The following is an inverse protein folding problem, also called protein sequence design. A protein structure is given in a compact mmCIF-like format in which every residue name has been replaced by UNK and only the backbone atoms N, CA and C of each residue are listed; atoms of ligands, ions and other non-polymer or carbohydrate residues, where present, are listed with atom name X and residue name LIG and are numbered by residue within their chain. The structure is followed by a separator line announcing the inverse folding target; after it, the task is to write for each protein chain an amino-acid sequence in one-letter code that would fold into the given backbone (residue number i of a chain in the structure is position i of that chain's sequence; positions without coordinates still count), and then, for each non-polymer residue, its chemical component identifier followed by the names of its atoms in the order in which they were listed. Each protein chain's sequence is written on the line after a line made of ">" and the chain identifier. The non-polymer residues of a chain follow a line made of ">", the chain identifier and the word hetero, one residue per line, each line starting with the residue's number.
data_IF_881696583536
#
_entry.id   IF_881696583536
#
_cell.length_a   1.000
_cell.length_b   1.000
_cell.length_c   1.000
_cell.angle_alpha   90.00
_cell.angle_beta   90.00
_cell.angle_gamma   90.00
#
_symmetry.space_group_name_H-M   'P 1'
#
loop_
_entity.id
_entity.type
_entity.pdbx_description
1 polymer ?
#
# COMPACT_ATOMS: atom_id res chain seq x y z
N UNK A 1 -32.20 4.49 -5.53
CA UNK A 1 -30.91 3.51 -5.05
C UNK A 1 -29.63 3.72 -5.42
N UNK A 2 -28.12 3.87 -5.12
CA UNK A 2 -27.20 3.37 -5.49
C UNK A 2 -26.89 1.63 -6.54
N UNK A 3 -27.72 0.67 -5.35
CA UNK A 3 -27.54 -0.37 -5.49
C UNK A 3 -28.87 -0.80 -7.10
N UNK A 4 -29.81 0.52 -7.28
CA UNK A 4 -30.49 -0.12 -8.32
C UNK A 4 -29.55 0.52 -9.73
N UNK A 5 -29.47 1.28 -9.92
CA UNK A 5 -28.15 1.78 -10.51
C UNK A 5 -27.08 1.26 -11.31
N UNK A 6 -26.66 0.69 -10.39
CA UNK A 6 -25.23 0.07 -10.43
C UNK A 6 -25.47 -1.59 -10.62
N UNK A 7 -26.73 -2.05 -11.09
CA UNK A 7 -27.32 -3.59 -10.89
C UNK A 7 -26.26 -4.07 -12.24
N UNK A 8 -26.15 -2.95 -13.40
CA UNK A 8 -25.85 -3.87 -14.81
C UNK A 8 -23.79 -3.70 -14.45
N UNK A 9 -23.47 -2.77 -13.46
CA UNK A 9 -22.01 -2.58 -13.92
C UNK A 9 -21.49 -3.48 -13.24
N UNK A 10 -20.32 -4.29 -13.46
CA UNK A 10 -19.18 -5.11 -12.97
C UNK A 10 -18.17 -4.58 -12.22
N UNK A 11 -18.72 -3.44 -10.98
CA UNK A 11 -17.66 -2.59 -10.30
C UNK A 11 -18.13 -2.51 -8.79
N UNK A 12 -17.10 -3.10 -8.16
CA UNK A 12 -16.99 -3.38 -6.81
C UNK A 12 -16.85 -1.73 -6.08
N UNK A 13 -17.82 -1.34 -5.51
CA UNK A 13 -18.42 0.01 -4.96
C UNK A 13 -18.31 -0.01 -2.98
N UNK A 14 -17.87 0.76 -3.03
CA UNK A 14 -17.37 1.05 -1.65
C UNK A 14 -18.11 2.56 -1.08
N UNK A 15 -19.08 2.39 -0.40
CA UNK A 15 -19.72 3.81 0.10
C UNK A 15 -19.98 4.02 1.61
N UNK A 16 -19.55 5.07 2.26
CA UNK A 16 -19.75 5.40 3.88
C UNK A 16 -21.33 5.60 4.09
N UNK A 17 -21.79 4.94 4.87
CA UNK A 17 -23.32 5.35 5.58
C UNK A 17 -23.22 4.78 7.04
N UNK A 18 -24.15 5.76 8.07
CA UNK A 18 -24.62 5.20 9.07
C UNK A 18 -25.79 4.23 9.06
N UNK A 19 -25.26 2.84 10.19
CA UNK A 19 -26.18 2.06 10.45
C UNK A 19 -26.50 2.32 11.56
N UNK A 20 -27.79 1.74 11.95
CA UNK A 20 -28.37 0.96 13.17
C UNK A 20 -28.48 -0.26 13.54
N UNK A 21 -27.52 -0.64 14.38
CA UNK A 21 -28.10 -2.42 14.86
C UNK A 21 -28.06 -2.46 16.18
N UNK A 22 -29.43 -3.06 16.43
CA UNK A 22 -29.58 -2.98 18.17
C UNK A 22 -29.84 -1.71 18.12
N UNK A 23 -29.55 -1.05 19.48
CA UNK A 23 -29.93 0.34 19.97
C UNK A 23 -28.63 1.15 19.72
N UNK A 24 -27.55 0.54 18.69
CA UNK A 24 -26.66 1.50 18.85
C UNK A 24 -26.78 2.15 17.34
N UNK A 25 -25.96 3.16 17.04
CA UNK A 25 -25.70 3.42 15.62
C UNK A 25 -23.92 3.93 15.25
N UNK A 26 -23.74 2.95 14.22
CA UNK A 26 -21.94 3.05 13.55
C UNK A 26 -21.83 3.72 12.25
N UNK A 27 -20.79 3.96 12.69
CA UNK A 27 -20.25 5.02 10.97
C UNK A 27 -19.49 3.63 9.92
N UNK A 28 -20.25 3.99 9.39
CA UNK A 28 -20.35 2.42 8.56
C UNK A 28 -19.40 2.05 6.75
N UNK A 29 -18.99 1.39 6.17
CA UNK A 29 -19.00 1.21 4.85
C UNK A 29 -19.84 0.26 4.16
N UNK A 30 -21.18 0.11 3.42
CA UNK A 30 -20.96 -0.72 2.75
C UNK A 30 -20.04 -0.95 1.18
N UNK A 31 -19.84 -2.43 1.27
CA UNK A 31 -19.40 -2.46 -0.03
C UNK A 31 -21.18 -3.38 -1.08
N UNK A 32 -20.79 -2.90 -2.01
CA UNK A 32 -21.74 -2.90 -3.52
C UNK A 32 -21.25 -3.32 -4.53
N UNK A 33 -21.91 -4.78 -4.91
CA UNK A 33 -21.41 -5.26 -6.15
C UNK A 33 -22.90 -5.71 -7.25
N UNK A 34 -22.92 -5.12 -8.50
CA UNK A 34 -24.07 -5.57 -9.36
C UNK A 34 -25.46 -5.26 -8.77
N UNK A 35 -25.42 -4.28 -7.63
CA UNK A 35 -27.10 -3.59 -7.12
C UNK A 35 -26.98 -4.71 -5.91
N UNK A 36 -26.52 -5.25 -5.32
CA UNK A 36 -26.40 -6.00 -4.19
C UNK A 36 -25.43 -5.92 -2.63
N UNK A 37 -25.67 -5.50 -1.76
CA UNK A 37 -24.99 -5.13 -0.73
C UNK A 37 -24.61 -6.26 -0.57
N UNK A 38 -23.00 -6.77 -0.68
CA UNK A 38 -22.28 -7.75 -0.02
C UNK A 38 -22.16 -8.03 1.20
N UNK A 39 -22.25 -6.80 2.09
CA UNK A 39 -21.47 -6.24 3.85
C UNK A 39 -21.37 -5.24 3.61
N UNK A 40 -21.34 -4.61 5.42
CA UNK A 40 -21.15 -3.72 5.85
C UNK A 40 -20.40 -3.39 6.99
N UNK A 41 -19.59 -2.41 6.92
CA UNK A 41 -17.85 -2.98 7.41
C UNK A 41 -17.89 -1.76 8.64
N UNK A 42 -18.31 -1.55 9.75
CA UNK A 42 -17.92 -0.72 10.82
C UNK A 42 -16.90 0.26 11.22
N UNK A 43 -16.44 0.90 11.40
CA UNK A 43 -15.26 1.94 11.98
C UNK A 43 -14.89 0.99 12.93
N UNK A 44 -13.89 0.75 13.47
CA UNK A 44 -13.07 0.35 14.46
C UNK A 44 -12.54 1.35 15.46
N UNK A 45 -11.76 2.29 14.84
CA UNK A 45 -11.67 3.41 15.50
C UNK A 45 -11.94 4.82 15.60
N UNK A 46 -12.86 4.80 16.62
CA UNK A 46 -13.70 6.62 16.46
C UNK A 46 -12.61 7.57 17.40
N UNK A 47 -12.32 8.63 15.97
CA UNK A 47 -11.48 9.64 17.19
C UNK A 47 -12.56 10.33 17.91
N UNK A 48 -12.08 10.75 19.05
CA UNK A 48 -12.68 11.51 19.32
C UNK A 48 -11.61 12.73 20.63
N UNK A 49 -11.05 13.29 19.67
CA UNK A 49 -10.11 14.29 20.10
C UNK A 49 -9.67 15.65 19.21
N UNK A 50 -9.10 16.52 19.60
CA UNK A 50 -9.22 17.85 19.02
C UNK A 50 -10.24 18.21 18.73
N UNK A 51 -10.26 18.81 17.16
CA UNK A 51 -11.38 18.74 16.40
C UNK A 51 -13.00 17.85 16.41
N UNK A 52 -12.56 16.72 16.62
CA UNK A 52 -13.29 15.00 16.34
C UNK A 52 -13.79 15.12 17.57
N UNK A 53 -14.88 14.70 17.74
CA UNK A 53 -15.96 14.13 18.47
C UNK A 53 -16.98 13.28 18.27
N UNK A 54 -16.22 12.06 17.16
CA UNK A 54 -17.68 11.13 16.25
C UNK A 54 -17.86 10.25 17.51
N UNK A 55 -17.63 10.34 18.69
CA UNK A 55 -18.36 9.49 19.84
C UNK A 55 -19.43 9.42 20.27
N UNK A 56 -19.79 10.72 20.24
CA UNK A 56 -21.14 11.90 20.41
C UNK A 56 -22.33 10.77 19.58
N UNK A 57 -21.83 10.18 18.59
CA UNK A 57 -22.65 9.61 17.69
C UNK A 57 -23.20 8.23 17.59
N UNK A 58 -21.76 7.47 17.47
CA UNK A 58 -21.14 6.49 16.90
C UNK A 58 -20.39 5.88 18.03
N UNK A 59 -20.87 4.33 17.78
CA UNK A 59 -20.15 3.40 19.01
C UNK A 59 -18.77 2.49 17.85
N UNK A 60 -17.93 2.27 18.11
CA UNK A 60 -16.63 1.20 17.37
C UNK A 60 -17.58 -0.21 17.35
N UNK A 61 -16.67 -0.72 16.25
CA UNK A 61 -17.05 -2.08 15.40
C UNK A 61 -17.46 -2.72 17.06
N UNK A 62 -18.05 -4.13 16.83
CA UNK A 62 -18.22 -4.66 17.68
C UNK A 62 -17.37 -5.59 17.85
N UNK A 63 -16.75 -6.26 19.23
CA UNK A 63 -16.06 -7.14 19.06
C UNK A 63 -16.26 -8.49 18.37
N UNK A 64 -15.49 -9.50 17.92
CA UNK A 64 -15.93 -10.65 17.78
C UNK A 64 -16.47 -11.08 16.76
N UNK A 65 -17.41 -12.14 15.72
CA UNK A 65 -17.77 -12.64 14.63
C UNK A 65 -18.50 -11.49 14.01
N UNK A 66 -18.91 -11.44 12.78
CA UNK A 66 -19.69 -10.71 11.97
C UNK A 66 -21.62 -11.27 12.45
N UNK A 67 -21.75 -10.21 12.69
CA UNK A 67 -23.36 -10.32 12.92
C UNK A 67 -24.52 -10.12 11.68
N UNK A 68 -25.71 -9.61 11.42
CA UNK A 68 -26.09 -9.73 10.07
C UNK A 68 -27.29 -8.00 10.93
N UNK A 69 -27.45 -7.32 9.69
CA UNK A 69 -28.21 -6.22 9.38
C UNK A 69 -29.41 -6.34 8.73
N UNK A 70 -30.88 -6.07 8.90
CA UNK A 70 -32.09 -5.12 7.98
C UNK A 70 -32.23 -4.22 7.59
N UNK A 71 -32.63 -3.84 5.98
CA UNK A 71 -33.23 -2.97 5.76
C UNK A 71 -32.44 -2.05 4.76
N UNK A 72 -31.29 -2.70 4.57
CA UNK A 72 -29.90 -2.01 3.72
C UNK A 72 -29.78 -2.46 2.12
N UNK A 73 -30.35 -3.62 2.37
CA UNK A 73 -30.16 -4.97 0.92
C UNK A 73 -30.98 -5.63 1.39
N UNK A 74 -31.30 -6.82 -0.01
CA UNK A 74 -32.05 -7.42 0.03
C UNK A 74 -32.05 -8.79 0.93
N UNK A 75 -33.07 -8.73 1.89
CA UNK A 75 -32.94 -9.66 3.30
C UNK A 75 -31.93 -9.28 4.89
N UNK A 76 -31.10 -10.06 4.91
CA UNK A 76 -29.80 -9.95 5.93
C UNK A 76 -28.79 -9.67 4.96
N UNK A 77 -27.86 -8.76 5.69
CA UNK A 77 -26.86 -8.23 5.11
C UNK A 77 -25.65 -8.46 6.62
N UNK A 78 -24.61 -9.16 5.83
CA UNK A 78 -23.60 -9.20 6.65
C UNK A 78 -22.83 -7.65 6.77
N UNK A 79 -22.58 -7.72 8.78
CA UNK A 79 -22.56 -6.68 9.36
C UNK A 79 -21.08 -6.75 10.13
N UNK A 80 -20.14 -6.62 10.22
CA UNK A 80 -19.13 -6.42 10.92
C UNK A 80 -17.31 -6.42 10.28
N UNK A 81 -16.37 -6.55 10.88
CA UNK A 81 -14.60 -6.74 9.93
C UNK A 81 -15.23 -8.45 9.12
N UNK A 82 -15.17 -7.83 7.85
CA UNK A 82 -14.66 -9.39 6.78
C UNK A 82 -13.87 -8.80 5.68
N UNK A 83 -13.97 -10.19 4.78
CA UNK A 83 -13.07 -10.08 3.80
C UNK A 83 -14.30 -10.13 2.10
N UNK A 84 -13.81 -9.58 1.00
CA UNK A 84 -14.17 -10.25 0.16
C UNK A 84 -13.53 -10.84 -0.54
N UNK A 85 -13.92 -11.83 -1.22
CA UNK A 85 -13.09 -12.57 -2.03
C UNK A 85 -13.73 -12.65 -3.49
N UNK A 86 -13.13 -12.34 -4.56
CA UNK A 86 -13.03 -12.92 -5.34
C UNK A 86 -13.12 -14.29 -6.07
N UNK A 87 -13.89 -14.42 -6.75
CA UNK A 87 -13.84 -16.53 -6.79
C UNK A 87 -13.04 -16.90 -8.50
N UNK A 88 -13.23 -15.96 -9.11
CA UNK A 88 -12.80 -16.24 -10.69
C UNK A 88 -11.03 -15.74 -10.43
N UNK A 89 -10.57 -14.71 -9.46
CA UNK A 89 -8.97 -13.95 -9.00
C UNK A 89 -9.00 -14.69 -7.91
N UNK A 90 -8.51 -15.52 -7.68
CA UNK A 90 -8.37 -16.11 -6.17
C UNK A 90 -7.31 -14.91 -5.55
N UNK A 91 -6.30 -14.53 -5.71
CA UNK A 91 -5.38 -13.34 -5.63
C UNK A 91 -6.13 -11.90 -5.20
N UNK A 92 -7.28 -11.85 -5.51
CA UNK A 92 -8.31 -10.49 -5.21
C UNK A 92 -8.98 -10.94 -4.20
N UNK A 93 -8.37 -10.42 -3.06
CA UNK A 93 -9.21 -10.36 -1.65
C UNK A 93 -9.38 -9.40 -0.88
N UNK A 94 -10.50 -8.57 -1.01
CA UNK A 94 -10.56 -7.45 -0.94
C UNK A 94 -11.44 -6.90 0.85
N UNK A 95 -10.60 -5.80 1.57
CA UNK A 95 -11.23 -5.85 2.89
C UNK A 95 -11.16 -3.86 2.88
N UNK A 96 -12.04 -3.49 4.09
CA UNK A 96 -12.40 -2.29 4.18
C UNK A 96 -12.24 -1.13 5.36
N UNK A 97 -11.53 -0.64 6.05
CA UNK A 97 -11.31 0.10 6.78
C UNK A 97 -11.86 1.80 6.67
N UNK A 98 -12.03 2.44 7.78
CA UNK A 98 -12.50 3.61 7.95
C UNK A 98 -11.47 4.68 8.34
N UNK A 99 -11.18 5.38 7.73
CA UNK A 99 -10.41 7.20 8.24
C UNK A 99 -9.17 6.56 9.26
N UNK A 100 -9.80 6.91 10.41
CA UNK A 100 -8.83 6.34 11.79
C UNK A 100 -8.60 5.47 12.06
N UNK A 101 -9.25 4.39 11.49
CA UNK A 101 -8.58 2.95 11.16
C UNK A 101 -7.05 3.07 10.53
N UNK A 102 -6.95 3.70 9.89
CA UNK A 102 -5.77 3.51 8.75
C UNK A 102 -4.37 4.69 10.46
N UNK A 103 -5.09 5.48 10.87
CA UNK A 103 -3.94 6.36 11.57
C UNK A 103 -3.87 5.94 13.09
N UNK A 104 -4.72 4.81 13.73
CA UNK A 104 -4.14 4.03 15.26
C UNK A 104 -3.12 3.16 14.98
N UNK A 105 -2.45 3.43 15.75
CA UNK A 105 -1.57 2.39 16.34
C UNK A 105 -1.55 0.89 15.46
N UNK A 106 -2.67 0.12 15.73
CA UNK A 106 -3.13 -0.72 15.76
C UNK A 106 -3.99 -0.76 14.25
N UNK A 107 -4.06 -0.52 13.18
CA UNK A 107 -4.92 -0.02 12.32
C UNK A 107 -5.46 -1.72 11.88
N UNK A 108 -6.53 -1.77 11.58
CA UNK A 108 -7.37 -2.93 11.32
C UNK A 108 -6.87 -3.66 9.72
N UNK A 109 -6.03 -2.94 8.77
CA UNK A 109 -5.91 -3.20 7.68
C UNK A 109 -4.75 -4.59 7.68
N UNK A 110 -3.61 -4.05 9.12
CA UNK A 110 -2.77 -5.23 8.76
C UNK A 110 -3.89 -6.94 9.32
N UNK A 111 -4.85 -6.72 10.29
CA UNK A 111 -5.40 -8.03 10.60
C UNK A 111 -5.63 -8.63 9.18
N UNK A 112 -6.69 -7.89 8.36
CA UNK A 112 -7.12 -8.05 7.23
C UNK A 112 -5.97 -8.87 5.93
N UNK A 113 -4.72 -7.94 5.70
CA UNK A 113 -3.85 -8.35 4.79
C UNK A 113 -3.14 -10.00 5.25
N UNK A 114 -3.05 -10.21 7.10
CA UNK A 114 -2.96 -11.25 7.27
C UNK A 114 -3.59 -12.09 7.05
N UNK A 115 -5.12 -12.22 7.05
CA UNK A 115 -6.04 -13.30 6.50
C UNK A 115 -6.41 -13.26 4.89
N UNK A 116 -5.27 -12.39 4.41
CA UNK A 116 -5.52 -12.85 2.58
C UNK A 116 -5.84 -11.78 1.80
N UNK A 117 -6.42 -10.34 2.77
CA UNK A 117 -6.27 -9.40 1.65
C UNK A 117 -5.34 -8.69 1.23
N UNK A 118 -5.55 -8.72 -0.54
CA UNK A 118 -4.40 -7.69 -0.96
C UNK A 118 -5.11 -6.98 -1.81
N UNK A 119 -5.98 -6.20 -1.44
CA UNK A 119 -6.73 -5.26 -1.97
C UNK A 119 -7.27 -4.08 -0.51
N UNK A 120 -7.09 -2.85 -0.43
CA UNK A 120 -7.63 -2.66 1.03
C UNK A 120 -8.36 -0.56 0.68
N UNK A 121 -9.43 -0.79 0.79
CA UNK A 121 -9.54 0.54 1.18
C UNK A 121 -10.01 1.10 1.98
N UNK A 122 -9.85 2.48 2.04
CA UNK A 122 -10.25 3.45 3.39
C UNK A 122 -10.30 4.79 2.69
N UNK A 123 -11.72 4.48 3.68
CA UNK A 123 -13.16 5.97 3.23
C UNK A 123 -12.48 7.22 4.29
N UNK A 124 -12.23 7.65 4.11
CA UNK A 124 -12.19 9.40 5.05
C UNK A 124 -12.87 10.67 4.70
N UNK A 125 -12.76 11.13 5.70
CA UNK A 125 -13.09 12.34 5.77
C UNK A 125 -11.96 12.82 6.73
N UNK A 126 -10.77 13.04 6.19
CA UNK A 126 -9.59 13.42 6.91
C UNK A 126 -9.43 15.17 6.85
N UNK A 127 -9.31 15.69 7.68
CA UNK A 127 -8.88 17.07 7.62
C UNK A 127 -8.24 17.68 7.24
N UNK A 128 -8.09 18.69 6.06
CA UNK A 128 -6.46 19.61 5.88
C UNK A 128 -6.03 20.07 6.61
N UNK A 129 -5.09 20.08 7.27
CA UNK A 129 -3.98 20.90 7.64
C UNK A 129 -2.76 21.33 7.02
N UNK A 130 -1.58 22.51 7.30
CA UNK A 130 -0.51 22.73 6.60
C UNK A 130 0.57 21.40 7.18
N UNK A 131 1.18 20.89 5.56
CA UNK A 131 1.82 19.77 5.91
C UNK A 131 1.24 18.25 6.11
N UNK A 132 -0.31 18.18 6.37
CA UNK A 132 -1.02 16.97 6.37
C UNK A 132 -0.81 15.94 5.54
N UNK A 133 -0.45 16.59 4.12
CA UNK A 133 -1.28 16.04 3.17
C UNK A 133 0.11 15.03 2.82
N UNK A 134 2.12 15.59 3.02
CA UNK A 134 2.89 14.47 3.50
C UNK A 134 3.13 13.89 3.90
N UNK A 135 2.48 13.93 5.41
CA UNK A 135 2.14 12.77 6.58
C UNK A 135 1.31 11.57 5.98
N UNK A 136 0.11 11.87 5.42
CA UNK A 136 -0.80 11.30 4.61
C UNK A 136 -0.34 10.41 3.59
N UNK A 137 0.27 11.05 2.92
CA UNK A 137 0.73 10.51 1.94
C UNK A 137 2.06 9.07 2.43
N UNK A 138 2.69 9.69 3.31
CA UNK A 138 3.91 8.71 3.96
C UNK A 138 2.79 7.54 4.60
N UNK A 139 2.45 7.91 5.22
CA UNK A 139 1.56 6.86 5.90
C UNK A 139 0.60 5.88 5.24
N UNK A 140 -0.30 6.38 4.03
CA UNK A 140 -0.63 5.47 2.87
C UNK A 140 0.23 4.97 2.36
N UNK A 141 0.91 5.32 2.07
CA UNK A 141 2.73 4.55 1.17
C UNK A 141 3.23 3.60 1.67
N UNK A 142 3.47 3.86 3.57
CA UNK A 142 4.06 3.35 4.22
C UNK A 142 3.09 1.67 4.96
N UNK A 143 1.90 1.77 4.80
CA UNK A 143 1.07 1.28 5.20
C UNK A 143 0.86 -0.05 3.68
N UNK A 144 0.68 0.59 2.32
CA UNK A 144 0.89 -0.40 1.47
C UNK A 144 1.70 -1.58 1.67
N UNK A 145 3.47 -0.49 1.98
CA UNK A 145 4.27 -1.18 1.58
C UNK A 145 4.48 -2.13 2.80
N UNK A 146 4.24 -2.10 4.20
CA UNK A 146 4.14 -3.06 5.14
C UNK A 146 3.43 -3.86 4.94
N UNK A 147 2.11 -3.76 4.16
CA UNK A 147 1.25 -5.09 4.03
C UNK A 147 1.36 -5.68 3.11
N UNK A 148 2.08 -5.18 2.06
CA UNK A 148 2.45 -5.49 0.26
C UNK A 148 0.81 -6.01 -0.04
N UNK A 149 0.03 -5.08 -0.07
CA UNK A 149 -1.25 -4.72 -0.61
C UNK A 149 -1.20 -3.64 -1.52
N UNK A 150 -2.63 -3.30 -2.27
CA UNK A 150 -2.95 -2.27 -3.04
C UNK A 150 -3.92 -1.38 -1.62
N UNK A 151 -3.63 -0.16 -1.91
CA UNK A 151 -4.02 0.47 -0.72
C UNK A 151 -4.68 1.76 -1.13
N UNK A 152 -6.34 2.10 -1.07
CA UNK A 152 -7.32 2.88 -1.69
C UNK A 152 -7.08 3.43 -0.71
N UNK A 153 -7.15 5.15 -0.60
CA UNK A 153 -7.42 6.08 0.14
C UNK A 153 -8.37 7.13 -0.66
N UNK A 154 -9.82 7.53 0.02
CA UNK A 154 -10.80 8.30 -0.62
C UNK A 154 -11.13 9.10 0.42
N UNK A 155 -10.39 10.35 0.30
CA UNK A 155 -11.01 11.38 1.08
C UNK A 155 -12.18 12.32 0.73
N UNK A 156 -12.46 12.62 1.66
CA UNK A 156 -13.86 13.74 1.55
C UNK A 156 -12.98 15.00 1.06
N UNK A 157 -13.71 15.90 -0.32
CA UNK A 157 -13.17 16.92 -0.83
C UNK A 157 -14.44 18.07 -0.67
N UNK A 158 -14.10 18.95 -1.46
CA UNK A 158 -15.23 20.12 -1.77
C UNK A 158 -16.57 19.47 -1.69
N UNK A 159 -17.68 20.28 -1.06
CA UNK A 159 -18.81 19.49 -1.22
C UNK A 159 -19.21 18.94 -0.04
N UNK A 160 -18.44 18.86 0.76
CA UNK A 160 -18.88 18.02 2.24
C UNK A 160 -19.00 18.98 2.60
N UNK A 161 -19.94 19.00 4.26
CA UNK A 161 -20.64 20.29 5.23
C UNK A 161 -19.37 19.99 5.83
N UNK A 162 -19.12 21.34 6.28
CA UNK A 162 -17.84 21.77 6.99
C UNK A 162 -18.72 22.65 8.05
N UNK A 163 -18.05 22.32 9.57
CA UNK A 163 -18.38 23.84 10.45
C UNK A 163 -16.86 24.38 10.65
N UNK A 164 -16.11 23.29 11.73
CA UNK A 164 -14.53 23.99 11.64
C UNK A 164 -13.35 23.55 10.80
N UNK A 165 -13.63 22.46 9.74
CA UNK A 165 -12.78 21.71 9.39
C UNK A 165 -12.89 22.30 7.63
N UNK A 166 -11.85 21.59 7.00
CA UNK A 166 -11.75 22.01 5.95
C UNK A 166 -11.47 20.33 5.18
N UNK A 167 -12.05 19.95 4.24
CA UNK A 167 -11.58 18.47 3.36
C UNK A 167 -11.06 18.78 2.22
N UNK A 168 -10.27 18.32 1.27
CA UNK A 168 -9.20 18.96 0.46
C UNK A 168 -9.44 17.96 -0.92
N UNK A 169 -10.05 16.59 -0.84
CA UNK A 169 -10.63 15.59 -1.57
C UNK A 169 -9.25 14.68 -2.05
N UNK A 170 -7.81 15.14 -1.42
CA UNK A 170 -6.47 14.15 -1.65
C UNK A 170 -6.65 12.62 -1.36
N UNK A 171 -7.09 12.46 -2.49
CA UNK A 171 -7.08 10.50 -2.76
C UNK A 171 -6.10 9.96 -3.42
N UNK A 172 -5.81 8.60 -2.90
CA UNK A 172 -4.55 7.90 -2.89
C UNK A 172 -4.79 6.66 -3.62
N UNK A 173 -3.87 5.97 -4.46
CA UNK A 173 -3.67 4.72 -4.40
C UNK A 173 -2.22 4.18 -4.52
N UNK A 174 -1.96 3.05 -3.51
CA UNK A 174 -0.74 3.05 -3.46
C UNK A 174 -0.83 1.66 -3.89
N UNK A 175 0.66 0.59 -3.82
CA UNK A 175 0.75 -0.64 -4.01
C UNK A 175 2.43 -0.96 -3.79
N UNK A 176 1.86 -1.83 -2.39
CA UNK A 176 3.65 -2.26 -2.06
C UNK A 176 4.66 -0.96 -2.09
N UNK A 177 3.83 -0.12 -0.98
CA UNK A 177 5.24 0.90 -1.13
C UNK A 177 4.84 2.33 -2.25
N UNK A 178 4.58 1.89 -2.87
CA UNK A 178 4.77 2.99 -4.32
C UNK A 178 3.58 3.44 -4.05
N UNK A 179 3.28 4.64 -4.97
CA UNK A 179 2.19 5.52 -5.26
C UNK A 179 1.83 5.36 -6.34
N UNK A 180 1.02 5.17 -6.80
CA UNK A 180 0.31 4.84 -8.27
C UNK A 180 -0.20 5.90 -8.93
N UNK A 181 -1.49 6.12 -8.46
CA UNK A 181 -2.34 7.81 -8.88
C UNK A 181 -2.42 7.84 -7.26
N UNK A 182 -2.45 9.98 -7.95
CA UNK A 182 -3.44 10.29 -6.53
C UNK A 182 -4.05 12.06 -7.47
N UNK A 183 -4.99 12.51 -6.54
CA UNK A 183 -5.65 13.28 -6.89
C UNK A 183 -4.82 14.74 -6.26
N UNK A 184 -5.04 15.65 -6.85
CA UNK A 184 -4.75 17.29 -6.21
C UNK A 184 -5.43 17.68 -5.11
N UNK A 185 -4.48 18.35 -4.09
CA UNK A 185 -5.87 19.09 -2.98
C UNK A 185 -6.84 19.94 -3.76
N UNK A 186 -7.81 20.40 -3.27
CA UNK A 186 -9.06 20.72 -3.61
C UNK A 186 -9.11 20.95 -5.18
N UNK A 187 -9.32 20.06 -5.34
CA UNK A 187 -9.01 19.52 -7.13
C UNK A 187 -10.75 18.46 -7.38
N UNK A 188 -11.90 18.82 -7.83
CA UNK A 188 -12.63 17.55 -8.49
C UNK A 188 -12.11 16.78 -9.09
N UNK A 189 -11.38 15.67 -8.64
CA UNK A 189 -10.55 14.57 -10.07
C UNK A 189 -10.82 13.80 -9.13
N UNK A 190 -10.23 12.63 -9.82
CA UNK A 190 -10.59 10.70 -9.27
C UNK A 190 -9.17 10.50 -9.89
N UNK A 191 -8.64 9.51 -8.87
CA UNK A 191 -7.27 9.11 -9.15
C UNK A 191 -7.78 7.44 -9.98
N UNK A 192 -6.99 7.13 -10.60
CA UNK A 192 -7.18 5.86 -11.46
C UNK A 192 -6.02 5.21 -11.31
N UNK A 193 -5.84 3.80 -11.10
CA UNK A 193 -4.69 2.68 -11.57
C UNK A 193 -4.84 1.19 -11.36
N UNK A 194 -4.11 0.55 -12.28
CA UNK A 194 -4.20 -0.91 -12.04
C UNK A 194 -3.12 -0.97 -10.89
N UNK A 195 -3.61 -2.22 -10.22
CA UNK A 195 -2.74 -3.01 -9.40
C UNK A 195 -2.85 -4.46 -9.40
N UNK A 196 -1.58 -4.91 -9.57
CA UNK A 196 -1.47 -6.26 -10.12
C UNK A 196 -1.57 -6.86 -8.46
N UNK A 197 -2.72 -7.97 -8.53
CA UNK A 197 -2.89 -8.62 -7.02
C UNK A 197 -1.85 -9.99 -7.40
N UNK A 198 -1.54 -10.42 -8.57
CA UNK A 198 -1.23 -11.61 -8.52
C UNK A 198 0.44 -11.59 -8.21
N UNK A 199 1.10 -10.64 -8.50
CA UNK A 199 2.08 -9.53 -8.32
C UNK A 199 2.57 -9.70 -6.57
N UNK A 200 1.44 -8.94 -5.95
CA UNK A 200 1.36 -8.81 -4.55
C UNK A 200 1.45 -10.16 -4.07
N UNK A 201 0.72 -11.02 -4.38
CA UNK A 201 0.22 -12.61 -3.81
C UNK A 201 1.64 -13.33 -4.01
N UNK A 202 2.28 -13.16 -5.27
CA UNK A 202 3.95 -13.38 -5.28
C UNK A 202 4.58 -13.00 -4.08
N UNK A 203 5.05 -11.35 -3.89
CA UNK A 203 5.47 -10.91 -3.10
C UNK A 203 5.65 -11.65 -1.86
N UNK A 204 4.08 -11.44 -1.08
CA UNK A 204 3.96 -12.24 -0.12
C UNK A 204 4.71 -13.46 0.38
N UNK A 205 4.38 -14.08 -0.60
CA UNK A 205 5.24 -15.78 -0.77
C UNK A 205 6.29 -15.68 -0.35
N UNK A 206 7.04 -14.79 -0.90
CA UNK A 206 8.93 -14.68 -0.80
C UNK A 206 9.13 -14.23 0.94
N UNK A 207 8.46 -13.71 1.18
CA UNK A 207 8.42 -12.83 2.56
C UNK A 207 8.11 -14.32 4.00
N UNK A 208 9.03 -14.34 4.19
CA UNK A 208 8.95 -16.26 5.16
C UNK A 208 8.56 -15.43 6.68
N UNK A 209 8.34 -13.51 6.97
CA UNK A 209 7.59 -12.96 7.49
C UNK A 209 6.29 -13.05 7.68
N UNK A 210 5.48 -13.15 6.50
CA UNK A 210 4.25 -13.18 6.15
C UNK A 210 3.49 -14.10 6.75
N UNK A 211 2.63 -13.53 7.30
CA UNK A 211 1.92 -14.96 8.24
C UNK A 211 1.09 -15.82 6.89
N UNK A 212 0.99 -17.17 7.32
CA UNK A 212 0.02 -18.08 6.57
C UNK A 212 -1.30 -17.55 6.67
N UNK A 213 -2.43 -17.42 5.59
CA UNK A 213 -3.51 -16.85 5.27
C UNK A 213 -4.28 -17.80 6.45
N UNK A 214 -4.78 -16.66 8.19
CA UNK A 214 -5.94 -17.41 8.33
C UNK A 214 -7.25 -16.92 8.22
N UNK A 215 -7.77 -18.16 7.43
CA UNK A 215 -9.04 -18.19 6.90
C UNK A 215 -10.22 -18.10 7.85
N UNK A 216 -10.18 -18.31 9.04
CA UNK A 216 -10.97 -18.03 10.23
C UNK A 216 -11.51 -16.94 11.08
N UNK A 217 -10.19 -16.19 10.34
CA UNK A 217 -10.31 -15.08 10.89
C UNK A 217 -11.12 -13.78 11.08
N UNK A 218 -12.03 -14.36 9.85
CA UNK A 218 -12.83 -12.97 9.26
C UNK A 218 -14.15 -13.98 8.45
N UNK A 219 -15.51 -13.53 8.58
CA UNK A 219 -16.14 -13.85 7.64
C UNK A 219 -15.74 -13.37 6.38
N UNK A 220 -15.87 -14.46 5.60
CA UNK A 220 -15.32 -14.06 3.94
C UNK A 220 -16.45 -14.29 2.80
N UNK A 221 -16.71 -13.13 2.56
CA UNK A 221 -17.76 -13.36 1.51
C UNK A 221 -17.65 -13.38 0.41
N UNK A 222 -17.99 -14.50 -1.10
CA UNK A 222 -17.73 -14.60 -2.20
C UNK A 222 -18.35 -13.52 -3.20
N UNK A 223 -18.06 -13.16 -3.87
CA UNK A 223 -18.40 -12.23 -4.81
C UNK A 223 -17.79 -12.66 -6.47
N UNK A 224 -18.46 -12.63 -7.57
CA UNK A 224 -18.00 -13.12 -8.55
C UNK A 224 -17.76 -11.60 -10.16
N UNK A 225 -16.43 -11.41 -10.51
CA UNK A 225 -16.29 -11.16 -10.92
C UNK A 225 -15.36 -10.93 -12.07
N UNK A 226 -16.15 -11.44 -13.53
CA UNK A 226 -15.54 -12.08 -14.38
C UNK A 226 -13.78 -11.23 -14.89
N UNK A 227 -12.89 -12.15 -15.47
CA UNK A 227 -11.56 -10.92 -15.95
C UNK A 227 -12.40 -10.48 -17.07
N UNK A 228 -11.94 -9.34 -17.07
CA UNK A 228 -11.86 -8.06 -18.40
C UNK A 228 -10.32 -8.12 -19.29
N UNK A 229 -10.41 -7.86 -20.21
CA UNK A 229 -9.23 -7.50 -20.91
C UNK A 229 -9.08 -6.21 -20.68
N UNK A 230 -7.89 -5.69 -19.81
CA UNK A 230 -7.75 -4.30 -19.37
C UNK A 230 -6.27 -3.28 -19.87
N UNK A 231 -6.66 -2.60 -20.58
CA UNK A 231 -5.30 -1.70 -21.45
C UNK A 231 -5.06 -1.02 -19.89
N UNK A 232 -3.44 -1.56 -20.10
CA UNK A 232 -3.03 -0.88 -18.79
C UNK A 232 -2.86 0.58 -19.12
N UNK A 233 -2.87 1.82 -18.33
CA UNK A 233 -2.58 2.75 -18.19
C UNK A 233 -1.98 3.46 -17.10
N UNK A 234 -1.07 2.62 -16.29
CA UNK A 234 0.02 3.06 -15.83
C UNK A 234 1.42 2.86 -16.40
N UNK A 235 2.43 3.70 -16.15
CA UNK A 235 3.52 3.74 -16.37
C UNK A 235 4.62 2.31 -16.42
N UNK A 236 5.05 1.67 -17.04
CA UNK A 236 5.74 0.50 -16.45
C UNK A 236 7.08 0.63 -17.57
N UNK A 237 8.33 1.10 -16.04
CA UNK A 237 9.42 1.02 -16.65
C UNK A 237 10.40 0.30 -17.76
N UNK A 238 10.35 0.15 -18.91
CA UNK A 238 11.39 -0.16 -19.77
C UNK A 238 12.72 -1.03 -19.24
N UNK A 239 13.47 0.36 -18.12
CA UNK A 239 14.62 -0.01 -17.75
C UNK A 239 14.45 -0.38 -16.55
N UNK A 240 14.13 -1.36 -15.49
CA UNK A 240 13.57 -1.97 -14.82
C UNK A 240 14.41 -1.52 -13.37
N UNK A 241 16.10 -1.54 -13.44
CA UNK A 241 17.31 -1.31 -12.85
C UNK A 241 17.74 0.10 -13.17
N UNK A 242 17.61 0.72 -14.01
CA UNK A 242 18.03 2.00 -14.22
C UNK A 242 16.98 3.30 -13.53
N UNK A 243 17.52 3.72 -12.40
CA UNK A 243 16.62 4.50 -12.00
C UNK A 243 16.72 5.94 -13.21
N UNK A 244 15.31 6.42 -13.62
CA UNK A 244 15.21 8.14 -13.81
C UNK A 244 16.29 8.96 -13.89
N UNK A 245 16.92 9.72 -14.88
CA UNK A 245 18.02 10.71 -14.85
C UNK A 245 17.30 11.71 -13.72
N UNK A 246 18.80 12.65 -13.19
CA UNK A 246 18.76 13.43 -12.17
C UNK A 246 19.35 12.96 -10.78
N UNK A 247 18.88 13.86 -9.91
CA UNK A 247 19.30 13.85 -8.36
C UNK A 247 19.08 12.09 -7.99
N UNK A 248 18.15 11.64 -8.48
CA UNK A 248 17.77 10.32 -7.65
C UNK A 248 18.57 8.89 -7.93
N UNK A 249 19.18 9.22 -9.54
CA UNK A 249 19.59 8.55 -10.09
C UNK A 249 21.39 8.28 -9.49
N UNK A 250 21.93 9.33 -9.21
CA UNK A 250 22.90 9.45 -8.88
C UNK A 250 23.22 9.62 -7.33
N UNK A 251 22.45 9.33 -6.98
CA UNK A 251 22.01 9.31 -5.57
C UNK A 251 22.15 7.61 -5.29
N UNK A 252 21.37 7.04 -6.32
CA UNK A 252 21.36 5.50 -6.50
C UNK A 252 22.54 5.04 -6.78
N UNK A 253 22.93 5.70 -8.00
CA UNK A 253 24.63 4.47 -8.19
C UNK A 253 25.99 5.23 -6.92
N UNK A 254 25.83 6.36 -6.81
CA UNK A 254 26.86 6.64 -5.82
C UNK A 254 26.43 5.45 -3.97
N UNK A 255 24.57 5.11 -3.75
CA UNK A 255 24.42 4.13 -2.69
C UNK A 255 25.15 2.93 -3.31
N UNK A 256 25.20 2.33 -4.36
CA UNK A 256 25.63 1.04 -5.12
C UNK A 256 27.08 0.79 -4.34
N UNK A 257 27.69 1.57 -5.33
CA UNK A 257 28.90 2.09 -5.11
C UNK A 257 29.73 2.07 -3.57
N UNK A 258 29.23 2.72 -3.05
CA UNK A 258 29.38 2.83 -1.56
C UNK A 258 28.63 1.36 -0.83
N UNK A 259 28.25 0.82 -1.04
CA UNK A 259 27.52 -0.44 -0.20
C UNK A 259 28.47 -1.41 -0.85
N UNK A 260 28.88 -1.73 -2.13
CA UNK A 260 29.91 -2.71 -2.86
C UNK A 260 31.26 -2.62 -2.26
N UNK A 261 31.79 -1.26 -1.74
CA UNK A 261 33.12 -0.48 -1.50
C UNK A 261 33.05 -1.04 -0.02
N UNK A 262 32.16 -0.71 1.35
CA UNK A 262 32.01 -1.34 1.95
C UNK A 262 32.24 -2.72 2.79
N UNK A 263 31.58 -3.50 1.61
CA UNK A 263 31.45 -4.73 1.65
C UNK A 263 33.14 -5.29 1.12
N UNK A 264 33.76 -4.91 0.45
CA UNK A 264 34.76 -5.19 0.21
C UNK A 264 35.94 -4.55 1.14
N UNK A 265 35.77 -3.52 1.88
CA UNK A 265 36.55 -3.19 2.43
C UNK A 265 36.32 -3.99 3.97
N UNK A 266 35.26 -4.65 4.67
CA UNK A 266 35.18 -5.22 5.53
C UNK A 266 36.19 -6.37 5.32
N UNK A 267 36.01 -7.42 4.41
CA UNK A 267 36.65 -8.55 3.92
C UNK A 267 38.34 -8.25 3.85
N UNK A 268 38.79 -7.09 3.17
CA UNK A 268 40.15 -6.91 3.35
C UNK A 268 40.66 -6.94 4.13
N UNK A 269 39.83 -6.41 5.34
CA UNK A 269 40.18 -5.88 7.06
C UNK A 269 40.14 -7.25 7.82
N UNK A 270 39.32 -7.66 7.59
CA UNK A 270 39.29 -9.12 7.91
C UNK A 270 40.47 -10.24 8.01
N UNK A 271 40.32 -10.32 6.32
CA UNK A 271 41.78 -10.92 5.81
C UNK A 271 42.78 -10.63 6.46
N UNK A 272 43.31 -9.38 6.61
CA UNK A 272 44.37 -8.57 6.51
C UNK A 272 45.21 -9.13 5.05
N UNK A 273 44.27 -8.79 4.44
CA UNK A 273 45.08 -8.91 2.86
C UNK A 273 45.60 -7.08 2.58
N UNK A 274 46.84 -7.65 2.41
CA UNK A 274 47.98 -6.54 1.31
C UNK A 274 47.32 -5.54 0.20
N UNK A 275 47.11 -6.17 -0.59
CA UNK A 275 46.39 -6.00 -1.87
C UNK A 275 45.52 -6.42 -2.87
N UNK A 276 44.29 -5.93 -3.57
CA UNK A 276 43.45 -6.22 -4.46
C UNK A 276 43.81 -6.03 -5.60
N UNK A 277 43.78 -7.26 -6.02
CA UNK A 277 44.22 -7.70 -7.72
C UNK A 277 42.97 -7.73 -8.48
N UNK A 278 42.88 -6.33 -9.54
CA UNK A 278 41.30 -7.35 -10.67
C UNK A 278 42.21 -7.16 -11.72
N UNK A 279 41.78 -8.00 -12.58
CA UNK A 279 41.84 -8.38 -13.95
C UNK A 279 41.12 -7.33 -14.91
N UNK A 280 41.80 -6.50 -15.96
CA UNK A 280 40.96 -5.52 -16.26
C UNK A 280 40.73 -6.43 -17.92
N UNK A 281 39.61 -6.85 -18.39
CA UNK A 281 39.00 -6.91 -19.24
C UNK A 281 38.94 -6.21 -20.88
N UNK A 282 38.39 -4.68 -19.86
CA UNK A 282 38.43 -3.51 -20.81
C UNK A 282 36.35 -3.19 -21.09
N UNK A 283 35.52 -4.42 -20.54
CA UNK A 283 34.58 -4.09 -20.11
C UNK A 283 33.86 -3.57 -18.31
N UNK A 284 33.24 -3.13 -19.10
CA UNK A 284 32.25 -2.30 -17.49
C UNK A 284 32.41 -2.84 -16.23
N UNK A 285 32.63 -4.43 -16.34
CA UNK A 285 32.21 -5.03 -15.06
C UNK A 285 33.75 -4.88 -14.31
N UNK A 286 34.60 -5.26 -15.10
CA UNK A 286 35.73 -5.07 -14.50
C UNK A 286 36.76 -3.71 -13.91
N UNK A 287 35.70 -2.51 -15.12
CA UNK A 287 35.90 -1.07 -14.67
C UNK A 287 35.46 -0.97 -13.47
N UNK A 288 33.87 -1.42 -12.94
CA UNK A 288 33.69 -1.35 -11.79
C UNK A 288 33.98 -1.76 -10.50
N UNK A 289 34.65 -2.85 -10.53
CA UNK A 289 35.32 -3.78 -9.78
C UNK A 289 36.50 -3.00 -9.49
N UNK A 290 37.19 -2.30 -10.01
CA UNK A 290 38.42 -1.60 -9.87
C UNK A 290 38.10 -0.03 -9.19
N UNK A 291 36.99 -0.01 -9.42
CA UNK A 291 36.77 1.87 -8.73
C UNK A 291 36.10 1.26 -7.33
N UNK A 292 35.35 -0.23 -7.76
CA UNK A 292 35.23 -0.67 -5.88
C UNK A 292 36.62 -0.67 -4.84
N UNK A 293 37.32 -1.48 -5.97
CA UNK A 293 38.33 -1.84 -4.82
C UNK A 293 39.26 -0.43 -4.74
N UNK A 294 39.63 0.19 -5.50
CA UNK A 294 39.85 1.75 -5.05
C UNK A 294 39.11 2.64 -3.96
N UNK A 295 37.86 2.51 -3.87
CA UNK A 295 37.26 3.15 -2.87
C UNK A 295 37.31 2.22 -1.47
N UNK A 296 37.32 0.98 -2.02
CA UNK A 296 37.53 -0.08 -0.09
C UNK A 296 38.90 0.45 0.04
N UNK A 297 39.64 0.91 -0.22
CA UNK A 297 41.21 0.89 -0.18
C UNK A 297 41.15 2.17 0.55
N UNK A 298 40.49 3.14 0.12
CA UNK A 298 40.39 4.66 0.37
C UNK A 298 39.57 4.78 1.75
N UNK A 299 38.74 4.11 1.74
CA UNK A 299 38.11 4.22 3.10
C UNK A 299 38.88 3.35 4.19
N UNK A 300 39.87 2.69 3.99
CA UNK A 300 41.04 1.83 5.03
C UNK A 300 42.13 2.98 5.23
N UNK A 301 42.02 3.76 4.29
CA UNK A 301 43.16 4.81 4.55
C UNK A 301 44.66 4.54 3.77
N UNK A 302 44.25 3.65 3.00
CA UNK A 302 45.17 2.33 2.20
C UNK A 302 45.42 3.37 0.94
N UNK A 303 46.36 4.02 0.18
CA UNK A 303 46.86 3.67 -0.59
C UNK A 303 46.46 3.42 -2.32
N UNK A 304 45.81 3.90 -2.80
CA UNK A 304 45.63 3.50 -4.35
C UNK A 304 46.11 2.42 -5.00
N UNK A 305 47.92 2.57 -4.41
CA UNK A 305 49.07 1.98 -5.08
C UNK A 305 48.77 0.86 -4.65
N UNK A 306 47.90 -0.17 -3.43
CA UNK A 306 47.62 -0.93 -3.04
C UNK A 306 46.62 -1.85 -3.53
N UNK A 307 45.95 -1.58 -5.36
CA UNK A 307 45.13 -1.75 -5.90
C UNK A 307 45.57 -1.96 -7.22
N UNK A 308 46.17 -3.19 -7.46
CA UNK A 308 46.73 -3.43 -8.93
C UNK A 308 45.43 -3.94 -10.34
N UNK A 309 45.86 -3.60 -11.18
CA UNK A 309 44.81 -3.22 -12.14
C UNK A 309 45.79 -4.41 -13.38
N UNK A 310 45.65 -5.76 -13.82
CA UNK A 310 46.26 -6.84 -15.01
C UNK A 310 45.49 -6.69 -15.45
N UNK A 311 46.16 -6.10 -17.06
CA UNK A 311 45.40 -6.50 -18.50
C UNK A 311 46.40 -7.95 -18.66
N UNK A 312 45.48 -8.62 -19.30
CA UNK A 312 45.82 -9.98 -20.51
C UNK A 312 45.73 -9.61 -21.88
N UNK A 313 46.83 -9.30 -22.16
CA UNK A 313 46.81 -9.22 -23.76
C UNK A 313 46.77 -10.49 -24.31
N UNK A 314 46.11 -10.90 -25.17
CA UNK A 314 45.44 -12.14 -25.60
C UNK A 314 46.52 -12.13 -27.05
#
# INVERSE_FOLDING_TARGET
>A
SLCAQTRALPVLIVAGLPVVSGAKLYNCAAVVYQGRVLGIVPKTHLPNYGEFYERRWFVPAPDGSCGFVRGYGEGEVPFGRMLFQCEELGEFCFAVELCEDLWAPVAPSAAYAAAGATVIANLSASVETVGKDDYRRALVTGQSGRLVCGYLYANAGEGESTTDLVFSGHSMIAENGSMLAQTGRFEQTMAVSEIDVQRLAFERRRLTTFPDRDVQAFLTVPFSMPPAETKLTRPVPALVFVPPEGSGRDRCCAGILQVQAHGLKKRIDHTGAKTAVVGISGGLDSALALLVCVRAMELLGRPRTDVHAVTMPC
#
